data_IF_341449141692
#
_entry.id   IF_341449141692
#
_cell.length_a   1.000
_cell.length_b   1.000
_cell.length_c   1.000
_cell.angle_alpha   90.00
_cell.angle_beta   90.00
_cell.angle_gamma   90.00
#
_symmetry.space_group_name_H-M   'P 1'
#
loop_
_entity.id
_entity.type
_entity.pdbx_description
1 polymer ?
#
# COMPACT_ATOMS: atom_id res chain seq x y z
N UNK A 1 6.85 -49.86 -15.31
CA UNK A 1 6.01 -48.44 -15.22
C UNK A 1 4.98 -48.19 -14.59
N UNK A 2 5.64 -47.09 -13.39
CA UNK A 2 5.17 -46.92 -11.95
C UNK A 2 3.89 -46.00 -12.39
N UNK A 3 2.89 -45.91 -12.62
CA UNK A 3 1.41 -45.47 -12.58
C UNK A 3 1.73 -44.60 -11.45
N UNK A 4 1.79 -43.24 -11.50
CA UNK A 4 0.95 -42.63 -10.24
C UNK A 4 -0.23 -42.73 -9.45
N UNK A 5 -0.55 -43.81 -8.61
CA UNK A 5 -1.68 -43.77 -8.12
C UNK A 5 -2.76 -41.91 -7.80
N UNK A 6 -3.69 -42.23 -8.49
CA UNK A 6 -4.44 -40.82 -8.22
C UNK A 6 -4.37 -40.61 -7.15
N UNK A 7 -4.06 -39.54 -6.13
CA UNK A 7 -3.71 -38.62 -5.17
C UNK A 7 -5.79 -38.08 -4.35
N UNK A 8 -6.54 -38.47 -5.09
CA UNK A 8 -7.64 -37.66 -5.08
C UNK A 8 -8.55 -39.17 -5.04
N UNK A 9 -9.84 -39.27 -3.92
CA UNK A 9 -10.48 -40.22 -3.89
C UNK A 9 -11.78 -40.22 -5.16
N UNK A 10 -11.81 -41.66 -5.63
CA UNK A 10 -12.38 -42.46 -6.84
C UNK A 10 -14.13 -41.38 -7.09
N UNK A 11 -14.34 -41.46 -5.55
CA UNK A 11 -15.83 -40.39 -5.94
C UNK A 11 -15.72 -38.32 -6.22
N UNK A 12 -14.57 -38.18 -5.70
CA UNK A 12 -14.89 -36.65 -5.82
C UNK A 12 -14.07 -37.01 -7.45
N UNK A 13 -12.93 -37.83 -8.09
CA UNK A 13 -12.58 -37.71 -8.98
C UNK A 13 -13.77 -37.90 -10.42
N UNK A 14 -14.61 -38.87 -10.24
CA UNK A 14 -15.76 -39.07 -10.72
C UNK A 14 -16.81 -37.94 -10.84
N UNK A 15 -16.73 -37.46 -9.88
CA UNK A 15 -17.82 -36.00 -9.91
C UNK A 15 -17.23 -34.63 -10.40
N UNK A 16 -15.58 -35.10 -10.67
CA UNK A 16 -15.09 -33.75 -11.58
C UNK A 16 -14.87 -33.97 -12.76
N UNK A 17 -15.41 -35.17 -13.32
CA UNK A 17 -14.98 -35.92 -14.38
C UNK A 17 -16.31 -35.88 -15.18
N UNK A 18 -17.40 -35.34 -13.97
CA UNK A 18 -19.17 -35.36 -14.87
C UNK A 18 -19.29 -33.69 -14.92
N UNK A 19 -18.47 -32.74 -14.40
CA UNK A 19 -18.72 -31.51 -14.56
C UNK A 19 -18.78 -30.99 -15.94
N UNK A 20 -19.62 -30.59 -16.59
CA UNK A 20 -19.19 -29.77 -18.01
C UNK A 20 -18.86 -28.49 -18.19
N UNK A 21 -17.73 -28.10 -17.92
CA UNK A 21 -17.12 -27.05 -18.01
C UNK A 21 -17.76 -26.20 -19.57
N UNK A 22 -18.02 -26.36 -20.78
CA UNK A 22 -18.35 -25.93 -21.52
C UNK A 22 -19.82 -25.14 -21.48
N UNK A 23 -20.82 -26.10 -20.87
CA UNK A 23 -22.07 -26.09 -20.84
C UNK A 23 -22.14 -24.99 -19.85
N UNK A 24 -21.22 -24.69 -18.85
CA UNK A 24 -21.82 -23.39 -17.48
C UNK A 24 -20.16 -22.03 -17.97
N UNK A 25 -19.74 -22.56 -19.06
CA UNK A 25 -18.92 -21.42 -19.94
C UNK A 25 -19.40 -20.32 -19.52
N UNK A 26 -20.68 -19.81 -19.98
CA UNK A 26 -21.61 -18.25 -20.80
C UNK A 26 -21.54 -18.24 -19.06
N UNK A 27 -22.25 -18.81 -18.00
CA UNK A 27 -22.42 -18.45 -16.61
C UNK A 27 -21.18 -17.99 -16.22
N UNK A 28 -19.78 -18.88 -15.92
CA UNK A 28 -19.14 -18.17 -15.72
C UNK A 28 -18.12 -16.69 -16.32
N UNK A 29 -18.29 -17.08 -17.66
CA UNK A 29 -18.58 -15.25 -18.16
C UNK A 29 -19.05 -14.25 -17.65
N UNK A 30 -20.77 -14.59 -17.51
CA UNK A 30 -21.25 -13.35 -16.59
C UNK A 30 -21.03 -13.33 -15.40
N UNK A 31 -20.53 -14.31 -14.65
CA UNK A 31 -20.12 -13.77 -13.44
C UNK A 31 -18.96 -12.59 -12.69
N UNK A 32 -17.61 -13.36 -14.32
CA UNK A 32 -16.34 -12.78 -14.15
C UNK A 32 -16.70 -11.31 -14.46
N UNK A 33 -17.52 -10.81 -15.66
CA UNK A 33 -18.06 -10.17 -15.97
C UNK A 33 -18.34 -8.82 -14.51
N UNK A 34 -19.58 -9.29 -14.23
CA UNK A 34 -20.07 -9.18 -12.70
C UNK A 34 -18.86 -8.81 -11.89
N UNK A 35 -17.79 -9.43 -11.47
CA UNK A 35 -16.64 -9.22 -10.17
C UNK A 35 -16.22 -8.20 -11.35
N UNK A 36 -15.84 -7.67 -12.72
CA UNK A 36 -14.86 -6.63 -13.12
C UNK A 36 -15.82 -5.56 -12.99
N UNK A 37 -17.16 -5.34 -13.38
CA UNK A 37 -18.03 -3.73 -13.06
C UNK A 37 -17.70 -4.09 -11.78
N UNK A 38 -18.72 -4.79 -11.08
CA UNK A 38 -18.17 -4.08 -9.54
C UNK A 38 -17.02 -3.96 -9.11
N UNK A 39 -15.36 -4.34 -9.26
CA UNK A 39 -14.19 -3.51 -9.20
C UNK A 39 -13.86 -2.52 -9.64
N UNK A 40 -14.52 -1.99 -11.14
CA UNK A 40 -14.41 -0.63 -11.76
C UNK A 40 -15.66 0.04 -11.10
N UNK A 41 -16.11 -0.02 -10.21
CA UNK A 41 -17.13 0.59 -9.76
C UNK A 41 -16.55 1.18 -8.09
N UNK A 42 -16.38 -0.40 -7.50
CA UNK A 42 -15.55 0.37 -6.42
C UNK A 42 -14.29 1.25 -6.43
N UNK A 43 -13.37 0.91 -7.52
CA UNK A 43 -12.31 2.09 -8.22
C UNK A 43 -12.93 3.86 -8.86
N UNK A 44 -13.89 3.50 -8.99
CA UNK A 44 -14.34 4.51 -9.39
C UNK A 44 -14.97 5.07 -8.21
N UNK A 45 -15.84 5.09 -6.81
CA UNK A 45 -16.05 5.73 -5.78
C UNK A 45 -15.10 6.52 -5.22
N UNK A 46 -14.13 5.47 -4.67
CA UNK A 46 -12.97 5.67 -4.16
C UNK A 46 -11.93 6.62 -4.75
N UNK A 47 -11.60 6.78 -6.22
CA UNK A 47 -11.28 7.78 -7.16
C UNK A 47 -12.18 8.81 -7.07
N UNK A 48 -13.75 9.28 -7.35
CA UNK A 48 -14.21 10.65 -6.81
C UNK A 48 -13.98 10.74 -5.37
N UNK A 49 -14.31 9.95 -4.70
CA UNK A 49 -13.92 10.44 -3.27
C UNK A 49 -12.23 11.33 -2.66
N UNK A 50 -11.22 10.78 -3.72
CA UNK A 50 -10.10 11.25 -3.48
C UNK A 50 -9.51 12.04 -4.64
N UNK A 51 -10.70 12.60 -5.40
CA UNK A 51 -10.44 13.46 -6.27
C UNK A 51 -9.31 13.27 -7.41
N UNK A 52 -8.81 12.43 -7.76
CA UNK A 52 -8.20 12.14 -8.31
C UNK A 52 -8.28 10.35 -9.13
N UNK A 53 -7.45 9.96 -10.23
CA UNK A 53 -7.65 8.75 -10.91
C UNK A 53 -6.92 7.82 -10.15
N UNK A 54 -5.27 8.22 -9.51
CA UNK A 54 -4.66 7.95 -8.72
C UNK A 54 -5.03 7.22 -7.08
N UNK A 55 -5.71 7.97 -6.42
CA UNK A 55 -6.63 8.08 -5.13
C UNK A 55 -7.71 7.04 -5.47
N UNK A 56 -8.08 6.52 -6.74
CA UNK A 56 -9.21 5.13 -6.29
C UNK A 56 -8.12 3.56 -6.46
N UNK A 57 -6.48 4.21 -6.31
CA UNK A 57 -5.25 2.98 -6.10
C UNK A 57 -4.91 3.19 -4.30
N UNK A 58 -4.89 1.92 -3.52
CA UNK A 58 -4.13 2.36 -2.26
C UNK A 58 -2.82 2.02 -2.44
N UNK A 59 -2.36 3.57 -2.72
CA UNK A 59 -0.64 3.70 -3.29
C UNK A 59 0.16 3.55 -2.37
N UNK A 60 1.25 2.78 -2.21
CA UNK A 60 2.49 3.27 -1.00
C UNK A 60 3.18 4.87 -1.29
N UNK A 61 3.82 4.70 -0.58
CA UNK A 61 4.57 6.37 -0.53
C UNK A 61 5.37 6.02 -1.70
N UNK A 62 5.99 5.25 -2.07
CA UNK A 62 6.99 5.80 -3.46
C UNK A 62 6.28 5.86 -4.67
N UNK A 63 4.65 5.73 -4.81
CA UNK A 63 3.90 6.30 -5.69
C UNK A 63 2.51 7.25 -5.53
N UNK A 64 2.87 7.32 -3.99
CA UNK A 64 2.02 8.42 -4.02
C UNK A 64 2.55 10.15 -3.83
N UNK A 65 4.14 9.97 -3.01
CA UNK A 65 5.00 10.91 -2.88
C UNK A 65 4.65 11.06 -1.68
N UNK A 66 5.20 12.33 -0.90
CA UNK A 66 5.47 12.70 0.41
C UNK A 66 6.08 12.22 1.03
N UNK A 67 5.87 12.44 2.91
CA UNK A 67 7.04 12.17 3.83
C UNK A 67 6.77 11.26 4.67
N UNK A 68 7.32 10.47 4.96
CA UNK A 68 7.22 9.43 6.33
C UNK A 68 8.18 9.41 7.34
N UNK A 69 7.99 10.07 8.25
CA UNK A 69 9.06 9.91 9.62
C UNK A 69 8.49 9.24 10.56
N UNK A 70 9.78 8.42 11.28
CA UNK A 70 9.43 7.48 12.10
C UNK A 70 10.28 7.69 13.37
N UNK A 71 10.00 8.24 14.42
CA UNK A 71 10.47 8.76 15.64
C UNK A 71 10.57 7.42 17.11
N UNK A 72 11.50 6.78 16.93
CA UNK A 72 11.07 5.81 18.20
C UNK A 72 12.23 6.05 19.21
N UNK A 73 11.63 5.77 20.64
CA UNK A 73 13.35 5.81 21.57
C UNK A 73 14.24 4.97 21.10
N UNK A 74 15.45 5.55 21.84
CA UNK A 74 16.83 5.13 21.38
C UNK A 74 16.92 3.72 22.43
N UNK A 75 16.21 4.10 23.71
CA UNK A 75 16.71 3.33 24.70
C UNK A 75 14.92 1.94 24.80
N UNK A 76 15.91 0.77 24.48
CA UNK A 76 15.37 -0.51 24.68
C UNK A 76 14.83 -0.87 26.09
N UNK A 77 13.97 0.10 26.82
CA UNK A 77 13.17 -0.37 28.57
C UNK A 77 12.19 0.56 28.78
N UNK A 78 10.97 -0.08 28.20
CA UNK A 78 9.29 0.54 29.01
C UNK A 78 9.25 1.77 29.54
N UNK A 79 9.84 2.43 28.80
CA UNK A 79 9.82 3.79 29.08
C UNK A 79 8.76 4.74 27.84
N UNK A 80 7.83 4.51 28.13
CA UNK A 80 6.42 5.80 27.42
C UNK A 80 6.82 6.90 27.25
N UNK A 81 6.45 7.85 25.94
CA UNK A 81 6.81 8.83 26.10
C UNK A 81 5.74 9.86 26.64
N UNK A 82 5.80 10.77 27.35
CA UNK A 82 4.82 11.05 28.45
C UNK A 82 4.26 11.65 27.32
N UNK A 83 3.17 12.42 28.07
CA UNK A 83 2.10 13.49 27.46
C UNK A 83 2.41 14.83 26.46
N UNK A 84 3.23 14.96 27.93
CA UNK A 84 4.20 16.75 27.59
C UNK A 84 4.86 16.49 26.56
N UNK A 85 5.61 15.16 26.52
CA UNK A 85 7.03 15.35 25.68
C UNK A 85 6.20 14.73 24.00
N UNK A 86 5.01 14.35 23.96
CA UNK A 86 4.52 14.44 22.87
C UNK A 86 3.37 15.43 22.25
N UNK A 87 2.98 16.24 23.30
CA UNK A 87 2.69 17.75 22.90
C UNK A 87 3.67 18.47 22.24
N UNK A 88 4.83 18.85 22.84
CA UNK A 88 6.05 19.35 22.66
C UNK A 88 6.97 18.63 21.13
N UNK A 89 6.96 17.70 20.46
CA UNK A 89 7.67 16.74 19.29
C UNK A 89 6.33 17.11 18.12
N UNK A 90 4.92 17.26 18.73
CA UNK A 90 3.60 17.30 17.91
C UNK A 90 4.68 19.03 17.17
N UNK A 91 4.42 19.91 18.49
CA UNK A 91 4.32 21.33 18.02
C UNK A 91 5.53 21.50 17.74
N UNK A 92 6.91 20.85 17.53
CA UNK A 92 8.28 21.13 16.97
C UNK A 92 7.76 20.58 15.24
N UNK A 93 6.99 19.79 15.31
CA UNK A 93 6.17 19.59 13.98
C UNK A 93 5.44 20.38 12.75
N UNK A 94 4.47 20.22 13.50
CA UNK A 94 3.81 21.79 13.63
C UNK A 94 4.31 22.83 13.13
N UNK A 95 5.21 23.24 13.71
CA UNK A 95 6.35 24.68 13.46
C UNK A 95 6.94 24.39 11.93
N UNK A 96 7.20 23.42 11.90
CA UNK A 96 7.83 23.01 10.05
C UNK A 96 7.14 22.78 9.44
N UNK A 97 5.20 23.01 9.48
CA UNK A 97 4.10 23.14 8.51
C UNK A 97 3.57 21.54 8.34
N UNK A 98 4.29 20.16 8.88
CA UNK A 98 3.26 19.10 9.09
C UNK A 98 2.10 19.48 10.09
N UNK A 99 0.91 18.78 9.50
CA UNK A 99 -0.60 19.15 10.34
C UNK A 99 -0.71 18.21 11.39
N UNK A 100 -1.40 18.41 12.57
CA UNK A 100 -1.08 17.76 13.43
C UNK A 100 -2.28 16.44 13.21
N UNK A 101 -3.21 16.47 12.42
CA UNK A 101 -3.85 15.02 11.81
C UNK A 101 -2.78 13.95 11.17
N UNK A 102 -1.31 14.46 10.34
CA UNK A 102 -0.72 13.46 10.26
C UNK A 102 0.23 13.05 10.81
N UNK A 103 -0.10 13.47 12.59
CA UNK A 103 1.44 12.81 12.89
C UNK A 103 0.28 11.54 14.05
N UNK A 104 0.92 10.27 13.91
CA UNK A 104 -0.10 8.81 14.05
C UNK A 104 1.18 8.31 15.77
N UNK A 105 0.36 8.15 16.94
CA UNK A 105 1.26 7.74 17.89
C UNK A 105 1.64 5.95 17.66
N UNK A 106 2.69 5.84 17.33
CA UNK A 106 3.29 4.56 17.81
C UNK A 106 2.99 3.72 19.03
N UNK A 107 2.31 2.65 19.13
CA UNK A 107 1.91 1.66 21.01
C UNK A 107 2.78 1.07 21.03
N UNK A 108 3.02 0.28 21.95
CA UNK A 108 3.89 -1.01 22.47
C UNK A 108 2.48 -1.86 21.86
N UNK A 109 3.01 -3.38 21.82
CA UNK A 109 2.19 -4.43 21.21
C UNK A 109 1.19 -4.53 22.36
N UNK A 110 1.37 -4.37 23.51
CA UNK A 110 0.40 -4.21 24.45
C UNK A 110 -1.01 -2.77 24.48
N UNK A 111 -0.58 -1.96 23.28
CA UNK A 111 -1.50 -0.75 23.51
C UNK A 111 -1.37 0.65 24.56
N UNK A 112 -1.08 0.10 25.37
CA UNK A 112 -0.68 0.75 26.40
C UNK A 112 0.03 2.07 26.61
N UNK A 113 1.24 2.26 25.89
CA UNK A 113 2.37 3.06 26.24
C UNK A 113 2.54 2.92 24.56
N UNK A 114 2.81 4.60 24.47
CA UNK A 114 3.17 5.30 23.37
C UNK A 114 4.46 5.46 22.98
N UNK A 115 4.85 4.14 22.38
CA UNK A 115 6.93 4.24 22.14
C UNK A 115 7.62 5.08 21.01
N UNK A 116 6.53 5.42 20.29
CA UNK A 116 7.11 6.37 19.60
C UNK A 116 5.56 7.27 17.88
N UNK A 117 6.24 8.02 17.36
CA UNK A 117 5.24 8.70 16.43
C UNK A 117 5.98 8.51 15.12
N UNK A 118 4.52 8.18 14.28
CA UNK A 118 4.69 7.99 12.82
C UNK A 118 4.18 9.55 12.61
N UNK A 119 5.18 10.34 11.08
CA UNK A 119 4.52 11.42 10.57
C UNK A 119 4.19 10.80 9.23
N UNK A 120 3.18 10.98 8.67
CA UNK A 120 2.78 10.77 7.27
C UNK A 120 1.99 12.23 6.33
N UNK A 121 2.74 12.72 5.65
CA UNK A 121 2.37 13.53 4.74
C UNK A 121 2.19 13.29 3.53
N UNK A 122 0.91 14.04 2.87
CA UNK A 122 1.29 13.83 0.76
C UNK A 122 1.91 14.96 0.42
N UNK A 123 2.99 15.52 1.04
CA UNK A 123 3.63 16.50 0.70
C UNK A 123 4.97 16.83 0.88
N UNK A 124 6.06 17.09 0.36
CA UNK A 124 7.59 17.47 0.99
C UNK A 124 7.93 18.08 1.94
N UNK A 125 7.98 17.21 3.07
CA UNK A 125 8.77 18.18 4.09
C UNK A 125 10.43 18.07 4.40
N UNK A 126 11.29 18.65 4.61
CA UNK A 126 12.66 18.97 4.90
C UNK A 126 12.37 18.51 6.34
N UNK A 127 12.93 17.29 6.62
CA UNK A 127 12.80 16.75 7.96
C UNK A 127 14.26 16.66 8.39
N UNK A 128 14.94 16.77 7.75
CA UNK A 128 16.47 17.14 7.91
C UNK A 128 16.84 17.48 8.80
N UNK A 129 16.23 18.75 8.63
CA UNK A 129 16.29 20.43 9.47
C UNK A 129 16.16 19.93 10.45
N UNK A 130 15.31 19.01 10.86
CA UNK A 130 14.46 19.13 12.27
C UNK A 130 14.95 17.96 13.33
N UNK A 131 15.79 17.61 12.93
CA UNK A 131 17.28 16.34 13.68
C UNK A 131 18.46 16.90 14.72
N UNK A 132 18.42 17.84 13.66
CA UNK A 132 20.17 18.33 14.05
C UNK A 132 19.57 19.73 14.99
N UNK A 133 18.52 20.43 14.76
CA UNK A 133 18.46 21.64 16.13
C UNK A 133 17.89 21.62 17.23
N UNK A 134 16.88 20.32 17.37
CA UNK A 134 16.06 20.44 18.52
C UNK A 134 16.55 19.32 19.41
N UNK A 135 16.58 19.88 20.85
CA UNK A 135 17.52 19.13 21.99
C UNK A 135 16.11 18.13 22.44
N UNK A 136 15.12 17.99 22.00
CA UNK A 136 13.99 16.98 22.52
C UNK A 136 14.29 16.24 21.81
N UNK A 137 14.43 15.78 20.62
CA UNK A 137 14.46 14.87 19.48
C UNK A 137 15.95 14.25 19.29
N UNK A 138 17.07 14.30 20.51
CA UNK A 138 18.13 13.84 20.45
C UNK A 138 18.33 12.73 20.82
N UNK A 139 17.37 12.17 21.88
CA UNK A 139 17.17 11.01 22.57
C UNK A 139 16.11 10.23 21.75
N UNK A 140 15.93 10.23 20.66
CA UNK A 140 15.09 9.46 19.53
C UNK A 140 15.90 9.50 18.22
N UNK A 141 15.75 7.59 18.02
CA UNK A 141 15.75 7.36 16.36
C UNK A 141 14.89 7.90 15.65
N UNK A 142 15.36 8.92 14.66
CA UNK A 142 14.30 9.05 13.81
C UNK A 142 15.12 8.40 12.19
N UNK A 143 14.02 7.38 11.73
CA UNK A 143 14.31 7.06 10.77
C UNK A 143 13.07 8.03 9.81
N UNK A 144 13.64 8.39 8.21
CA UNK A 144 12.86 8.91 7.23
C UNK A 144 12.81 8.50 6.00
N UNK A 145 11.95 8.98 5.44
CA UNK A 145 11.52 8.63 3.65
C UNK A 145 11.08 9.59 3.07
N UNK A 146 11.20 10.29 2.30
CA UNK A 146 10.84 11.09 1.64
C UNK A 146 10.82 11.21 0.12
N UNK A 147 9.54 11.35 -0.42
CA UNK A 147 9.86 10.77 -2.09
C UNK A 147 8.99 11.83 -2.87
N UNK A 148 9.96 12.40 -3.60
CA UNK A 148 8.97 13.44 -3.61
C UNK A 148 7.52 13.20 -4.95
N UNK A 149 6.52 14.27 -5.19
CA UNK A 149 5.64 14.38 -5.45
C UNK A 149 5.59 13.87 -7.12
N UNK A 150 6.69 14.92 -7.39
CA UNK A 150 6.68 14.95 -9.19
C UNK A 150 7.57 13.13 -9.10
N UNK A 151 8.65 13.04 -8.15
CA UNK A 151 9.33 11.18 -8.59
C UNK A 151 8.11 10.51 -8.80
N UNK A 152 7.25 10.08 -7.51
CA UNK A 152 6.20 9.87 -7.18
C UNK A 152 4.74 9.76 -8.48
N UNK A 153 4.87 10.39 -8.66
CA UNK A 153 3.78 10.65 -10.35
C UNK A 153 4.73 10.23 -11.36
N UNK A 154 5.35 10.61 -11.84
CA UNK A 154 6.23 9.94 -12.76
C UNK A 154 6.35 8.69 -12.46
N UNK A 155 7.00 7.74 -11.55
CA UNK A 155 6.46 6.44 -11.23
C UNK A 155 5.98 5.72 -11.42
N UNK A 156 4.63 6.13 -10.95
CA UNK A 156 3.28 5.27 -11.39
C UNK A 156 2.94 5.73 -13.12
N UNK A 157 3.13 6.94 -13.69
CA UNK A 157 3.04 6.80 -14.99
C UNK A 157 3.94 6.13 -15.62
N UNK A 158 5.19 6.17 -15.54
CA UNK A 158 6.06 5.05 -16.20
C UNK A 158 5.34 3.03 -15.93
N UNK A 159 5.28 3.34 -14.93
CA UNK A 159 4.54 2.33 -14.53
C UNK A 159 3.22 1.58 -15.28
N UNK A 160 2.39 2.57 -15.42
CA UNK A 160 1.19 1.87 -16.42
C UNK A 160 1.92 2.26 -17.73
N UNK A 161 2.45 3.08 -18.36
CA UNK A 161 2.74 2.69 -19.57
C UNK A 161 3.56 1.41 -19.77
N UNK A 162 4.35 1.09 -19.12
CA UNK A 162 5.35 -0.19 -19.23
C UNK A 162 4.45 -1.28 -19.31
N UNK A 163 3.20 -1.51 -17.88
CA UNK A 163 1.88 -2.40 -18.08
C UNK A 163 1.33 -2.52 -19.25
N UNK A 164 1.19 -1.36 -19.63
CA UNK A 164 -0.33 -1.12 -21.20
C UNK A 164 1.05 -1.50 -22.02
N UNK A 165 1.88 -1.50 -22.41
CA UNK A 165 2.68 -2.06 -23.67
C UNK A 165 3.07 -3.38 -23.41
N UNK A 166 3.12 -3.82 -22.32
CA UNK A 166 3.70 -5.16 -21.85
C UNK A 166 2.34 -6.36 -22.46
N UNK A 167 0.94 -5.79 -21.83
CA UNK A 167 -0.22 -6.54 -22.08
C UNK A 167 -0.49 -6.49 -23.40
N UNK A 168 -0.13 -5.33 -24.37
CA UNK A 168 -0.45 -5.63 -25.77
C UNK A 168 0.47 -6.19 -26.21
N UNK A 169 1.97 -6.48 -25.96
CA UNK A 169 2.78 -7.21 -26.77
C UNK A 169 2.49 -8.68 -26.44
N UNK A 170 1.91 -9.24 -24.99
CA UNK A 170 1.27 -10.56 -24.90
C UNK A 170 0.29 -11.08 -25.60
N UNK A 171 -0.65 -9.86 -26.15
CA UNK A 171 -2.17 -9.87 -26.63
C UNK A 171 -1.62 -9.90 -28.00
N UNK A 172 -0.72 -9.33 -28.32
CA UNK A 172 -0.17 -9.39 -30.08
C UNK A 172 0.48 -10.55 -30.47
N UNK A 173 1.49 -11.29 -29.39
CA UNK A 173 2.51 -12.63 -29.45
C UNK A 173 1.00 -13.97 -29.65
N UNK A 174 0.22 -13.80 -28.66
CA UNK A 174 -0.87 -15.05 -28.38
C UNK A 174 -1.74 -15.04 -29.67
N UNK A 175 -2.32 -13.49 -30.54
CA UNK A 175 -2.73 -13.60 -31.51
C UNK A 175 -1.78 -14.46 -32.88
N UNK A 176 -0.57 -13.98 -32.45
CA UNK A 176 -0.14 -14.43 -34.10
C UNK A 176 0.75 -15.70 -33.23
N UNK A 177 0.93 -16.32 -32.43
CA UNK A 177 1.12 -17.49 -32.16
C UNK A 177 0.20 -19.09 -32.41
N UNK A 178 -0.75 -18.10 -31.92
CA UNK A 178 -2.40 -19.70 -32.21
C UNK A 178 -3.32 -19.50 -33.11
N UNK A 179 -2.72 -18.05 -34.31
CA UNK A 179 -3.79 -18.12 -35.49
C UNK A 179 -2.86 -19.64 -36.05
#
# INVERSE_FOLDING_TARGET
MLGMKPRVDGYVQKSLNKFNYVKHSRWFLIFSLLILVGGIVVFSVMAGIAGSISGGFNLSQEFSGGTIGELQLKETGSKSIDASHQLKIINVFTSKGVHPSDIHKIFDADHKNVIGMQIKTNYDINLNGIIKDDTIIKDYNFTHASTSNEVATTLVKNAMIAISIAIGLIIVYTLIRFR
#
